data_IF_341024163947
#
_entry.id   IF_341024163947
#
_cell.length_a   1.000
_cell.length_b   1.000
_cell.length_c   1.000
_cell.angle_alpha   90.00
_cell.angle_beta   90.00
_cell.angle_gamma   90.00
#
_symmetry.space_group_name_H-M   'P 1'
#
loop_
_entity.id
_entity.type
_entity.pdbx_description
1 polymer ?
#
# COMPACT_ATOMS: atom_id res chain seq x y z
N UNK A 1 14.40 -13.52 62.17
CA UNK A 1 13.39 -13.72 60.61
C UNK A 1 13.47 -12.59 60.19
N UNK A 2 13.80 -12.62 59.11
CA UNK A 2 13.95 -11.60 57.98
C UNK A 2 14.18 -11.98 56.64
N UNK A 3 13.44 -12.61 55.85
CA UNK A 3 14.09 -13.51 54.41
C UNK A 3 12.75 -13.29 53.72
N UNK A 4 11.72 -12.77 54.47
CA UNK A 4 10.28 -12.56 53.24
C UNK A 4 9.83 -11.91 52.65
N UNK A 5 10.98 -10.55 52.94
CA UNK A 5 10.15 -9.00 51.93
C UNK A 5 10.68 -8.94 50.19
N UNK A 6 11.79 -9.48 50.54
CA UNK A 6 12.55 -9.39 48.99
C UNK A 6 11.56 -10.16 47.43
N UNK A 7 11.15 -11.08 47.97
CA UNK A 7 10.13 -11.80 46.76
C UNK A 7 8.96 -10.92 46.15
N UNK A 8 8.70 -10.55 47.22
CA UNK A 8 6.94 -9.78 47.07
C UNK A 8 7.77 -8.05 45.98
N UNK A 9 8.70 -7.41 45.72
CA UNK A 9 9.10 -6.50 45.22
C UNK A 9 9.24 -7.64 43.17
N UNK A 10 10.02 -8.41 42.89
CA UNK A 10 10.47 -8.59 42.24
C UNK A 10 9.42 -9.38 41.22
N UNK A 11 8.31 -10.33 42.01
CA UNK A 11 7.28 -10.12 40.86
C UNK A 11 6.49 -9.07 40.59
N UNK A 12 6.16 -7.83 41.47
CA UNK A 12 5.55 -6.92 41.09
C UNK A 12 6.22 -5.76 39.79
N UNK A 13 7.96 -6.19 40.04
CA UNK A 13 8.13 -6.01 38.63
C UNK A 13 8.40 -6.28 37.61
N UNK A 14 8.31 -8.06 37.61
CA UNK A 14 8.24 -8.65 36.80
C UNK A 14 6.77 -8.38 35.51
N UNK A 15 5.77 -8.48 36.36
CA UNK A 15 4.56 -8.13 35.44
C UNK A 15 4.49 -6.78 35.27
N UNK A 16 5.02 -5.84 35.44
CA UNK A 16 5.18 -4.48 34.35
C UNK A 16 5.72 -4.28 33.78
N UNK A 17 6.58 -5.04 33.42
CA UNK A 17 7.46 -5.54 32.37
C UNK A 17 7.16 -6.02 30.84
N UNK A 18 6.10 -6.77 31.30
CA UNK A 18 5.56 -8.00 30.11
C UNK A 18 4.30 -7.24 29.25
N UNK A 19 3.92 -5.95 29.87
CA UNK A 19 2.64 -5.62 29.31
C UNK A 19 3.52 -4.26 27.79
N UNK A 20 5.13 -3.85 27.71
CA UNK A 20 5.57 -3.50 26.74
C UNK A 20 5.90 -4.06 25.58
N UNK A 21 5.25 -4.79 24.91
CA UNK A 21 6.01 -5.51 23.76
C UNK A 21 4.32 -6.06 23.10
N UNK A 22 3.59 -4.82 22.39
CA UNK A 22 2.29 -4.24 21.38
C UNK A 22 3.32 -4.28 20.36
N UNK A 23 3.05 -5.25 19.36
CA UNK A 23 3.42 -5.04 17.87
C UNK A 23 2.86 -4.10 17.04
N UNK A 24 3.99 -2.93 16.74
CA UNK A 24 3.46 -1.69 15.69
C UNK A 24 3.72 -1.93 14.26
N UNK A 25 2.95 -3.09 13.85
CA UNK A 25 3.03 -3.96 12.89
C UNK A 25 1.88 -3.32 11.70
N UNK A 26 1.24 -2.13 12.24
CA UNK A 26 0.76 -1.28 10.83
C UNK A 26 1.26 -0.95 9.68
N UNK A 27 2.63 -0.29 9.50
CA UNK A 27 3.30 0.00 8.25
C UNK A 27 3.27 -0.59 6.88
N UNK A 28 3.21 -2.04 7.40
CA UNK A 28 3.73 -3.00 6.29
C UNK A 28 2.49 -2.97 4.86
N UNK A 29 1.14 -3.55 5.65
CA UNK A 29 0.01 -3.46 4.99
C UNK A 29 -0.21 -2.42 4.10
N UNK A 30 -0.16 -1.03 4.29
CA UNK A 30 -0.12 0.43 3.70
C UNK A 30 0.69 0.13 2.26
N UNK A 31 2.06 -0.25 2.10
CA UNK A 31 2.68 0.07 1.46
C UNK A 31 2.48 -1.29 0.46
N UNK A 32 1.65 -2.23 0.38
CA UNK A 32 1.46 -3.27 -0.19
C UNK A 32 -0.23 -3.06 -1.28
N UNK A 33 -1.02 -2.46 -0.22
CA UNK A 33 -2.05 -2.04 -0.88
C UNK A 33 -1.56 -0.74 -1.93
N UNK A 34 -0.82 0.11 -1.90
CA UNK A 34 -0.07 1.23 -2.23
C UNK A 34 0.29 0.78 -3.82
N UNK A 35 0.82 -0.53 -3.63
CA UNK A 35 1.24 -1.21 -5.18
C UNK A 35 0.54 -1.46 -5.92
N UNK A 36 -0.29 -2.59 -5.08
CA UNK A 36 -1.47 -2.77 -6.31
C UNK A 36 -2.08 -1.79 -6.71
N UNK A 37 -2.60 -0.72 -6.54
CA UNK A 37 -3.47 0.28 -6.84
C UNK A 37 -2.74 1.08 -8.12
N UNK A 38 -1.58 1.26 -7.98
CA UNK A 38 -0.61 1.55 -9.29
C UNK A 38 -0.40 0.63 -10.34
N UNK A 39 -0.10 -0.81 -9.41
CA UNK A 39 -0.10 -1.76 -10.75
C UNK A 39 -1.64 -1.77 -11.62
N UNK A 40 -2.85 -1.57 -11.02
CA UNK A 40 -4.07 -1.34 -11.41
C UNK A 40 -4.10 0.22 -12.42
N UNK A 41 -3.84 1.13 -11.61
CA UNK A 41 -3.90 2.14 -13.13
C UNK A 41 -3.07 2.22 -13.93
N UNK A 42 -1.79 1.16 -13.85
CA UNK A 42 -0.69 1.19 -15.11
C UNK A 42 -1.47 0.40 -15.51
N UNK A 43 -2.21 -0.88 -15.11
CA UNK A 43 -2.56 -1.91 -16.52
C UNK A 43 -3.77 -1.65 -17.09
N UNK A 44 -4.58 -0.12 -16.63
CA UNK A 44 -5.88 0.40 -17.36
C UNK A 44 -5.00 1.15 -18.32
N UNK A 45 -3.99 1.76 -18.06
CA UNK A 45 -3.99 2.73 -19.07
C UNK A 45 -2.90 1.98 -20.20
N UNK A 46 -2.35 0.76 -19.71
CA UNK A 46 -2.06 0.05 -20.82
C UNK A 46 -2.67 -0.44 -21.92
N UNK A 47 -4.26 -1.19 -21.06
CA UNK A 47 -5.61 -1.24 -21.79
C UNK A 47 -5.98 -0.50 -22.83
N UNK A 48 -6.62 0.71 -22.41
CA UNK A 48 -6.35 1.39 -22.98
C UNK A 48 -5.47 2.46 -23.92
N UNK A 49 -4.48 1.83 -23.84
CA UNK A 49 -3.52 1.74 -25.14
C UNK A 49 -3.37 0.79 -25.99
N UNK A 50 -3.75 -0.15 -25.46
CA UNK A 50 -4.24 -1.43 -26.65
C UNK A 50 -5.31 -1.14 -27.37
N UNK A 51 -6.38 -0.90 -26.80
CA UNK A 51 -7.54 -0.72 -27.49
C UNK A 51 -7.42 0.58 -28.94
N UNK A 52 -6.84 1.35 -28.20
CA UNK A 52 -6.32 2.57 -29.18
C UNK A 52 -5.41 1.76 -30.34
N UNK A 53 -4.83 0.94 -29.87
CA UNK A 53 -3.85 0.67 -31.33
C UNK A 53 -4.39 -0.25 -31.95
N UNK A 54 -5.37 -0.97 -31.81
CA UNK A 54 -6.40 -1.80 -32.39
C UNK A 54 -6.95 -1.32 -32.97
N UNK A 55 -7.47 0.10 -33.20
CA UNK A 55 -8.16 1.14 -34.07
C UNK A 55 -9.41 0.92 -33.17
N UNK A 56 -10.65 1.45 -34.10
CA UNK A 56 -11.97 1.43 -33.54
C UNK A 56 -12.32 2.63 -34.39
N UNK A 57 -13.69 3.96 -34.30
CA UNK A 57 -14.84 4.78 -34.29
C UNK A 57 -13.75 5.81 -34.02
N UNK A 58 -13.82 6.69 -34.38
CA UNK A 58 -13.48 8.17 -33.95
C UNK A 58 -13.46 8.58 -32.73
N UNK A 59 -15.06 8.13 -32.10
CA UNK A 59 -15.14 7.96 -30.80
C UNK A 59 -15.33 7.34 -29.72
N UNK A 60 -14.77 5.73 -30.22
CA UNK A 60 -14.71 5.04 -29.23
C UNK A 60 -12.76 5.52 -28.92
N UNK A 61 -11.95 6.19 -29.48
CA UNK A 61 -10.64 6.26 -29.49
C UNK A 61 -10.65 7.58 -28.28
N UNK A 62 -11.49 8.84 -29.17
CA UNK A 62 -11.84 9.78 -28.18
C UNK A 62 -11.62 9.59 -26.62
N UNK A 63 -12.91 8.33 -26.12
CA UNK A 63 -13.29 7.84 -25.06
C UNK A 63 -12.28 6.99 -24.11
N UNK A 64 -11.63 6.48 -25.59
CA UNK A 64 -10.34 5.66 -24.54
C UNK A 64 -9.03 6.48 -24.41
N UNK A 65 -8.91 7.43 -24.94
CA UNK A 65 -8.15 8.18 -24.65
C UNK A 65 -8.35 8.99 -23.30
N UNK A 66 -9.21 9.30 -23.19
CA UNK A 66 -9.83 10.57 -22.29
C UNK A 66 -9.75 9.45 -20.96
N UNK A 67 -10.33 7.85 -21.15
CA UNK A 67 -9.75 7.05 -19.96
C UNK A 67 -8.80 6.60 -19.72
N UNK A 68 -7.50 6.38 -20.50
CA UNK A 68 -6.31 6.68 -20.32
C UNK A 68 -5.92 7.63 -19.70
N UNK A 69 -6.40 8.89 -20.05
CA UNK A 69 -5.46 10.45 -19.30
C UNK A 69 -6.34 10.41 -17.95
N UNK A 70 -7.41 9.54 -17.37
CA UNK A 70 -8.23 9.68 -16.59
C UNK A 70 -6.79 8.72 -15.24
N UNK A 71 -6.67 7.58 -15.78
CA UNK A 71 -6.19 6.94 -15.27
C UNK A 71 -4.18 7.01 -14.80
N UNK A 72 -3.76 7.77 -16.12
CA UNK A 72 -2.67 8.84 -15.81
C UNK A 72 -2.59 9.83 -15.17
N UNK A 73 -3.65 10.39 -14.57
CA UNK A 73 -3.89 11.08 -13.63
C UNK A 73 -3.78 10.84 -12.33
N UNK A 74 -4.51 9.42 -12.10
CA UNK A 74 -4.51 8.90 -10.85
C UNK A 74 -3.12 8.03 -10.74
N UNK A 75 -2.59 7.55 -11.30
CA UNK A 75 -0.93 7.14 -11.16
C UNK A 75 -0.66 8.12 -10.55
N UNK A 76 -0.33 9.62 -11.17
CA UNK A 76 0.66 10.58 -10.67
C UNK A 76 -0.02 10.98 -8.94
N UNK A 77 -1.20 11.13 -9.00
CA UNK A 77 -2.22 11.97 -7.63
C UNK A 77 -1.27 10.96 -6.71
N UNK A 78 -1.67 9.41 -6.63
CA UNK A 78 -1.17 8.29 -6.01
C UNK A 78 0.67 7.99 -6.02
N UNK A 79 1.30 8.96 -6.60
CA UNK A 79 2.76 8.76 -6.63
C UNK A 79 3.40 7.39 -7.10
N UNK A 80 2.56 7.11 -7.47
CA UNK A 80 2.59 5.49 -8.09
C UNK A 80 4.15 5.90 -9.08
N UNK A 81 4.67 6.48 -9.34
CA UNK A 81 6.66 6.73 -9.74
C UNK A 81 7.33 6.57 -8.97
N UNK A 82 6.71 6.40 -7.78
CA UNK A 82 8.15 6.05 -6.44
C UNK A 82 8.02 4.57 -6.85
N UNK A 83 7.06 3.79 -7.01
CA UNK A 83 6.68 2.50 -7.12
C UNK A 83 6.95 1.79 -8.36
N UNK A 84 7.70 2.89 -9.59
CA UNK A 84 7.37 1.65 -10.94
C UNK A 84 8.61 1.01 -10.96
N UNK A 85 9.34 0.66 -10.32
CA UNK A 85 10.77 -0.63 -9.96
C UNK A 85 9.90 -1.73 -9.66
N UNK A 86 8.81 -1.80 -9.05
CA UNK A 86 8.15 -2.83 -8.81
C UNK A 86 6.89 -3.49 -9.13
N UNK A 87 6.36 -2.45 -10.16
CA UNK A 87 5.23 -2.58 -10.93
C UNK A 87 5.74 -3.58 -12.42
N UNK A 88 5.08 -4.46 -12.45
CA UNK A 88 4.90 -5.80 -13.56
C UNK A 88 4.60 -6.02 -15.01
#
# INVERSE_FOLDING_TARGET
MQRNLLHSSVIRSILFSLLLVLPLDTAVASEQADLKQCQRYRDLQQQYTEKRRRGGSKTQMRRWQQQRNHYSRLYSRHNCRVHRRYLK
#
